data_IF_429728702047
#
_entry.id   IF_429728702047
#
_cell.length_a   1.000
_cell.length_b   1.000
_cell.length_c   1.000
_cell.angle_alpha   90.00
_cell.angle_beta   90.00
_cell.angle_gamma   90.00
#
_symmetry.space_group_name_H-M   'P 1'
#
loop_
_entity.id
_entity.type
_entity.pdbx_description
1 polymer ?
#
# COMPACT_ATOMS: atom_id res chain seq x y z
N UNK A 1 4.19 14.14 11.35
CA UNK A 1 5.67 14.26 11.29
C UNK A 1 6.24 12.91 12.32
N UNK A 2 5.60 13.03 13.14
CA UNK A 2 5.53 12.22 14.61
C UNK A 2 6.35 10.49 13.79
N UNK A 3 5.47 10.54 12.71
CA UNK A 3 5.59 9.03 12.37
C UNK A 3 6.77 8.46 11.39
N UNK A 4 7.40 9.61 11.07
CA UNK A 4 8.47 10.01 9.89
C UNK A 4 9.70 9.35 10.53
N UNK A 5 9.58 10.20 11.94
CA UNK A 5 10.87 10.40 12.95
C UNK A 5 10.57 8.67 13.39
N UNK A 6 9.93 8.42 14.05
CA UNK A 6 10.08 6.95 14.36
C UNK A 6 10.59 6.05 13.41
N UNK A 7 10.34 6.15 12.26
CA UNK A 7 10.88 4.90 11.41
C UNK A 7 11.86 5.54 11.07
N UNK A 8 12.98 6.67 10.87
CA UNK A 8 13.84 7.31 10.56
C UNK A 8 14.50 6.64 11.86
N UNK A 9 14.17 6.40 13.43
CA UNK A 9 15.03 6.36 14.80
C UNK A 9 15.13 4.93 14.02
N UNK A 10 14.15 3.98 13.68
CA UNK A 10 14.33 2.41 13.29
C UNK A 10 15.91 1.89 12.37
N UNK A 11 16.30 3.52 11.90
CA UNK A 11 17.25 2.98 10.70
C UNK A 11 18.44 3.78 11.22
N UNK A 12 18.43 4.90 12.40
CA UNK A 12 19.38 5.23 12.62
C UNK A 12 19.76 5.17 14.24
N UNK A 13 19.12 4.47 15.25
CA UNK A 13 19.60 3.88 16.32
C UNK A 13 21.17 3.10 15.86
N UNK A 14 21.96 3.09 16.21
CA UNK A 14 23.61 2.28 16.14
C UNK A 14 22.99 1.36 16.87
N UNK A 15 23.04 0.30 15.62
CA UNK A 15 23.73 -1.35 15.52
C UNK A 15 25.10 -1.08 17.16
N UNK A 16 24.49 -1.41 18.39
CA UNK A 16 25.89 -1.17 19.23
C UNK A 16 26.84 -2.38 18.61
N UNK A 17 28.27 -2.01 18.55
CA UNK A 17 29.28 -2.52 17.39
C UNK A 17 29.20 -4.16 17.89
N UNK A 18 28.67 -4.23 19.08
CA UNK A 18 29.08 -6.16 19.61
C UNK A 18 28.10 -6.91 19.31
N UNK A 19 26.53 -6.06 18.82
CA UNK A 19 25.49 -6.73 18.82
C UNK A 19 24.70 -6.75 17.68
N UNK A 20 23.76 -7.58 17.16
CA UNK A 20 23.18 -7.89 16.14
C UNK A 20 22.55 -6.97 16.26
N UNK A 21 21.90 -6.65 14.57
CA UNK A 21 20.72 -5.42 14.77
C UNK A 21 19.80 -6.06 15.32
N UNK A 22 18.53 -4.64 15.84
CA UNK A 22 17.63 -5.42 16.09
C UNK A 22 16.90 -5.81 15.23
N UNK A 23 15.67 -7.07 15.81
CA UNK A 23 14.73 -7.82 15.09
C UNK A 23 13.63 -6.70 14.71
N UNK A 24 12.94 -6.49 13.98
CA UNK A 24 12.20 -5.14 13.56
C UNK A 24 11.06 -6.20 13.69
N UNK A 25 10.78 -7.49 12.89
CA UNK A 25 9.58 -8.67 13.06
C UNK A 25 8.47 -8.55 14.17
N UNK A 26 8.33 -7.95 15.25
CA UNK A 26 7.76 -8.06 16.33
C UNK A 26 7.03 -6.77 16.33
N UNK A 27 7.78 -5.61 16.28
CA UNK A 27 7.15 -4.30 15.89
C UNK A 27 6.45 -4.20 14.71
N UNK A 28 6.61 -4.91 13.61
CA UNK A 28 6.16 -4.63 12.56
C UNK A 28 4.43 -5.63 12.40
N UNK A 29 4.94 -6.47 12.76
CA UNK A 29 3.55 -7.03 12.94
C UNK A 29 2.50 -6.48 14.47
N UNK A 30 3.22 -6.13 15.38
CA UNK A 30 2.28 -5.32 16.17
C UNK A 30 1.72 -3.59 15.84
N UNK A 31 2.40 -3.28 14.69
CA UNK A 31 1.93 -1.90 13.87
C UNK A 31 1.09 -2.76 12.95
N UNK A 32 1.29 -3.69 12.30
CA UNK A 32 0.01 -4.21 11.15
C UNK A 32 -0.73 -4.15 11.77
N UNK A 33 -1.40 -5.43 12.61
CA UNK A 33 -2.21 -5.89 13.77
C UNK A 33 -2.86 -4.59 14.15
N UNK A 34 -2.35 -3.57 14.45
CA UNK A 34 -3.08 -2.49 15.22
C UNK A 34 -4.32 -2.12 14.11
N UNK A 35 -5.55 -1.89 14.55
CA UNK A 35 -7.04 -1.62 14.22
C UNK A 35 -6.91 -0.31 14.45
N UNK A 36 -6.71 0.86 15.34
CA UNK A 36 -6.87 1.82 14.90
C UNK A 36 -6.23 3.53 14.08
N UNK A 37 -5.13 2.28 13.27
CA UNK A 37 -4.53 3.26 11.99
C UNK A 37 -3.10 3.53 12.18
N UNK A 38 -2.75 3.92 13.54
CA UNK A 38 -1.78 5.05 14.36
C UNK A 38 -0.61 4.52 13.68
N UNK A 39 -0.18 3.23 13.28
CA UNK A 39 1.06 2.77 12.72
C UNK A 39 0.85 2.75 11.25
N UNK A 40 -0.30 2.94 10.33
CA UNK A 40 -0.04 3.22 9.02
C UNK A 40 1.33 3.56 8.19
N UNK A 41 1.09 5.21 8.66
CA UNK A 41 1.61 6.01 8.20
C UNK A 41 3.26 5.62 8.53
N UNK A 42 3.68 5.40 9.97
CA UNK A 42 4.82 4.77 10.33
C UNK A 42 5.51 3.51 9.38
N UNK A 43 4.74 2.53 8.65
CA UNK A 43 5.29 1.27 8.26
C UNK A 43 4.91 1.80 6.58
N UNK A 44 4.22 2.43 6.48
CA UNK A 44 4.64 3.31 4.90
C UNK A 44 6.26 4.01 4.89
N UNK A 45 6.28 4.63 5.22
CA UNK A 45 7.68 5.56 5.86
C UNK A 45 8.58 4.18 5.56
N UNK A 46 8.62 3.60 6.67
CA UNK A 46 9.84 2.13 6.78
C UNK A 46 9.90 1.35 5.67
N UNK A 47 9.09 0.77 4.64
CA UNK A 47 8.88 0.32 3.56
C UNK A 47 9.57 1.58 2.37
N UNK A 48 8.83 2.39 2.11
CA UNK A 48 10.05 3.13 1.54
C UNK A 48 11.45 3.55 1.49
N UNK A 49 11.77 3.97 3.19
CA UNK A 49 12.60 4.22 3.30
C UNK A 49 13.83 3.27 3.03
N UNK A 50 13.56 0.91 2.93
CA UNK A 50 13.89 0.05 2.54
C UNK A 50 13.53 0.11 0.92
N UNK A 51 13.69 1.12 0.34
CA UNK A 51 13.39 1.39 -1.15
C UNK A 51 14.94 1.57 -1.50
N UNK A 52 15.73 1.20 -2.70
CA UNK A 52 17.49 1.38 -2.74
C UNK A 52 16.89 2.53 -3.42
N UNK A 53 16.35 3.28 -4.31
CA UNK A 53 16.38 4.56 -4.54
C UNK A 53 16.08 5.65 -3.51
N UNK A 54 14.96 5.66 -2.77
CA UNK A 54 14.62 6.37 -1.17
C UNK A 54 15.98 6.30 -0.47
N UNK A 55 17.13 5.05 -0.75
CA UNK A 55 17.80 5.17 0.54
C UNK A 55 18.98 5.66 0.18
N UNK A 56 19.25 5.95 -1.47
CA UNK A 56 20.69 6.06 -1.85
C UNK A 56 20.43 7.79 -1.51
N UNK A 57 19.44 8.37 -1.94
CA UNK A 57 19.06 10.04 -1.73
C UNK A 57 19.11 10.79 0.06
N UNK A 58 18.54 9.72 0.97
CA UNK A 58 18.45 9.94 2.16
C UNK A 58 19.64 9.57 2.84
N UNK A 59 20.71 9.14 2.50
CA UNK A 59 21.66 8.28 2.72
C UNK A 59 23.08 9.39 2.50
N UNK A 60 22.96 10.67 1.49
CA UNK A 60 23.86 11.99 1.47
C UNK A 60 23.37 12.75 2.76
N UNK A 61 22.31 12.55 2.93
CA UNK A 61 21.86 13.61 4.47
C UNK A 61 22.07 13.08 5.66
N UNK A 62 21.69 11.68 5.45
CA UNK A 62 21.16 10.95 6.89
C UNK A 62 22.25 10.44 7.50
N UNK A 63 23.50 9.94 6.56
CA UNK A 63 24.15 9.07 6.78
C UNK A 63 23.92 7.36 6.60
N UNK A 64 24.83 6.55 6.55
CA UNK A 64 24.63 4.99 6.43
C UNK A 64 22.87 4.23 7.22
N UNK A 65 22.50 3.96 6.34
CA UNK A 65 21.17 3.12 6.67
C UNK A 65 21.83 1.77 6.67
N UNK A 66 21.50 0.93 7.84
CA UNK A 66 21.56 -0.51 7.74
C UNK A 66 21.05 -1.47 6.73
N UNK A 67 21.25 -1.69 5.67
CA UNK A 67 21.28 -2.81 5.18
C UNK A 67 20.44 -3.93 5.28
N UNK A 68 20.92 -5.22 7.04
CA UNK A 68 19.59 -5.37 6.74
C UNK A 68 18.36 -5.09 7.68
N UNK A 69 18.49 -3.87 8.32
CA UNK A 69 17.28 -3.05 8.37
C UNK A 69 16.37 -3.34 7.44
N UNK A 70 16.72 -2.50 6.37
CA UNK A 70 15.77 -3.33 4.80
C UNK A 70 15.93 -4.29 4.39
N UNK A 71 16.63 -5.35 4.60
CA UNK A 71 16.24 -6.54 4.12
C UNK A 71 15.19 -7.25 5.41
N UNK A 72 14.96 -6.77 6.66
CA UNK A 72 14.00 -7.04 7.50
C UNK A 72 12.81 -6.95 7.39
N UNK A 73 12.90 -5.33 6.99
CA UNK A 73 11.67 -4.89 6.54
C UNK A 73 10.75 -5.14 5.21
N UNK A 74 11.84 -5.41 3.76
CA UNK A 74 11.36 -6.05 2.70
C UNK A 74 10.81 -7.42 3.29
N UNK A 75 11.56 -8.43 4.02
CA UNK A 75 11.48 -9.72 3.59
C UNK A 75 9.97 -9.86 4.61
N UNK A 76 10.11 -9.00 5.42
CA UNK A 76 8.33 -9.03 6.32
C UNK A 76 7.23 -9.03 5.51
N UNK A 77 7.76 -7.67 4.57
CA UNK A 77 6.80 -7.59 3.56
C UNK A 77 6.27 -8.61 2.82
N UNK A 78 7.05 -8.89 1.78
CA UNK A 78 7.16 -10.14 0.86
C UNK A 78 5.82 -11.23 1.71
N UNK A 79 6.59 -11.70 3.16
CA UNK A 79 5.85 -13.00 3.46
C UNK A 79 4.27 -12.59 3.68
N UNK A 80 4.21 -11.53 4.05
CA UNK A 80 2.59 -10.94 4.15
C UNK A 80 1.89 -11.07 3.21
N UNK A 81 2.68 -10.86 1.58
CA UNK A 81 2.11 -11.07 0.35
C UNK A 81 1.52 -12.44 0.21
N UNK A 82 2.56 -13.17 0.58
CA UNK A 82 2.79 -14.72 0.07
C UNK A 82 1.91 -15.45 1.21
N UNK A 83 0.89 -14.74 2.79
CA UNK A 83 -0.46 -15.09 3.03
C UNK A 83 -1.40 -14.54 3.02
N UNK A 84 -1.42 -14.03 1.75
CA UNK A 84 -3.09 -13.50 0.83
C UNK A 84 -2.76 -14.37 0.27
N UNK A 85 -4.06 -14.94 0.51
CA UNK A 85 -4.82 -15.69 -0.44
C UNK A 85 -5.68 -15.25 -1.78
N UNK A 86 -5.06 -15.39 -2.51
CA UNK A 86 -5.02 -15.14 -4.12
C UNK A 86 -6.04 -15.79 -4.84
N UNK A 87 -6.95 -16.58 -4.41
CA UNK A 87 -7.89 -17.30 -4.78
C UNK A 87 -8.96 -17.05 -4.24
N UNK A 88 -9.43 -16.67 -2.67
CA UNK A 88 -10.62 -16.47 -2.21
C UNK A 88 -11.15 -14.68 -2.61
N UNK A 89 -12.11 -14.62 -3.03
CA UNK A 89 -13.05 -13.11 -3.24
C UNK A 89 -11.93 -12.35 -1.62
N UNK A 90 -11.28 -11.55 -1.83
CA UNK A 90 -10.92 -10.46 -0.95
C UNK A 90 -11.69 -9.96 0.27
N UNK A 91 -13.08 -10.38 0.43
CA UNK A 91 -13.75 -9.45 0.52
C UNK A 91 -14.95 -9.67 1.14
N UNK A 92 -15.45 -10.93 1.95
CA UNK A 92 -16.08 -10.53 2.92
C UNK A 92 -16.24 -10.02 3.85
N UNK A 93 -14.79 -9.49 4.29
CA UNK A 93 -14.84 -9.00 6.24
C UNK A 93 -14.24 -7.81 5.66
N UNK A 94 -14.54 -7.03 6.56
CA UNK A 94 -14.04 -5.47 6.44
C UNK A 94 -12.50 -5.48 6.61
N UNK A 95 -11.79 -6.50 7.43
CA UNK A 95 -10.39 -6.61 8.14
C UNK A 95 -9.37 -7.11 6.33
N UNK A 96 -10.22 -7.74 5.86
CA UNK A 96 -9.49 -8.31 4.77
C UNK A 96 -9.27 -7.00 3.57
N UNK A 97 -10.12 -6.18 3.81
CA UNK A 97 -10.39 -5.18 2.57
C UNK A 97 -9.03 -3.83 2.77
N UNK A 98 -8.88 -3.57 4.62
CA UNK A 98 -7.90 -2.79 5.10
C UNK A 98 -6.54 -3.41 4.73
N UNK A 99 -6.43 -4.77 5.02
CA UNK A 99 -5.08 -5.45 4.41
C UNK A 99 -5.15 -5.11 2.94
N UNK A 100 -5.77 -5.81 2.23
CA UNK A 100 -5.48 -5.21 0.85
C UNK A 100 -5.38 -3.95 0.70
N UNK A 101 -6.31 -2.57 1.29
CA UNK A 101 -5.59 -1.24 0.66
C UNK A 101 -4.11 -0.91 1.28
N UNK A 102 -3.76 -1.56 2.45
CA UNK A 102 -2.32 -1.93 3.01
C UNK A 102 -1.33 -2.30 2.30
N UNK A 103 -1.75 -3.37 1.71
CA UNK A 103 -0.67 -4.43 0.59
C UNK A 103 -0.50 -2.91 -0.47
N UNK A 104 -1.38 -2.26 -1.50
CA UNK A 104 -1.31 -1.63 -2.45
C UNK A 104 -0.65 -0.01 -1.85
N UNK A 105 -0.33 0.61 -0.84
CA UNK A 105 0.10 1.23 -0.22
C UNK A 105 1.84 0.49 0.09
N UNK A 106 1.60 -0.21 0.70
CA UNK A 106 3.28 -1.07 1.04
C UNK A 106 4.22 -1.37 -0.81
N UNK A 107 3.28 -2.02 -1.14
CA UNK A 107 3.63 -1.76 -2.66
C UNK A 107 4.26 -0.71 -3.50
N UNK A 108 3.61 0.16 -3.27
CA UNK A 108 3.64 1.68 -3.60
C UNK A 108 4.91 2.31 -3.26
N UNK A 109 4.58 2.13 -1.72
CA UNK A 109 6.00 2.51 -1.10
C UNK A 109 7.62 2.00 -1.19
N UNK A 110 7.24 0.58 -1.43
CA UNK A 110 8.72 -0.28 -2.00
C UNK A 110 9.13 0.09 -3.40
N UNK A 111 8.40 0.59 -4.16
CA UNK A 111 8.64 1.33 -4.87
C UNK A 111 9.60 0.06 -6.57
N UNK A 112 8.86 -1.35 -6.23
CA UNK A 112 9.61 -2.35 -6.52
C UNK A 112 7.97 -2.68 -7.68
N UNK A 113 8.20 -2.35 -8.85
CA UNK A 113 7.50 -2.41 -10.00
C UNK A 113 7.35 -4.01 -10.11
N UNK A 114 8.29 -4.98 -10.35
CA UNK A 114 8.10 -6.03 -10.71
C UNK A 114 7.37 -6.91 -9.54
N UNK A 115 7.65 -6.50 -8.19
CA UNK A 115 6.91 -6.99 -7.19
C UNK A 115 5.41 -6.60 -6.88
N UNK A 116 4.83 -5.32 -7.21
CA UNK A 116 3.64 -4.73 -7.76
C UNK A 116 2.81 -5.57 -8.31
N UNK A 117 3.98 -5.64 -9.63
CA UNK A 117 3.21 -6.54 -10.64
C UNK A 117 2.73 -8.00 -10.50
N UNK A 118 3.91 -8.61 -9.78
CA UNK A 118 3.63 -10.18 -9.37
C UNK A 118 2.69 -10.46 -7.95
N UNK A 119 2.25 -9.59 -7.18
CA UNK A 119 1.36 -9.52 -6.04
C UNK A 119 -0.22 -8.95 -6.81
N UNK A 120 -0.05 -7.41 -7.43
CA UNK A 120 -1.75 -7.28 -7.97
C UNK A 120 -1.76 -7.58 -9.25
N UNK A 121 -1.14 -7.83 -10.03
CA UNK A 121 -1.49 -7.91 -11.81
C UNK A 121 -2.20 -9.20 -11.69
N UNK A 122 -1.63 -10.06 -10.58
CA UNK A 122 -2.45 -11.68 -10.81
C UNK A 122 -4.30 -11.47 -10.45
N UNK A 123 -4.04 -10.07 -9.78
CA UNK A 123 -5.70 -10.14 -8.63
C UNK A 123 -6.95 -10.14 -10.20
N UNK A 124 -7.96 -11.31 -9.84
CA UNK A 124 -8.97 -10.53 -10.92
C UNK A 124 -10.02 -10.10 -10.51
N UNK A 125 -10.39 -9.92 -8.70
CA UNK A 125 -11.14 -9.48 -8.09
C UNK A 125 -10.57 -8.25 -7.22
N UNK A 126 -10.86 -6.67 -7.18
CA UNK A 126 -10.77 -6.02 -6.48
C UNK A 126 -11.92 -5.44 -5.60
N UNK A 127 -11.73 -5.23 -4.46
CA UNK A 127 -13.01 -4.90 -3.34
C UNK A 127 -12.71 -4.51 -1.96
N UNK A 128 -12.82 -3.34 -2.13
CA UNK A 128 -12.37 -1.93 -1.38
C UNK A 128 -13.85 -1.21 -0.77
N UNK A 129 -15.30 -1.44 -0.57
CA UNK A 129 -16.26 -1.35 -0.99
C UNK A 129 -16.39 -0.84 0.76
N UNK A 130 -16.82 -0.18 1.19
CA UNK A 130 -17.30 0.95 2.60
C UNK A 130 -16.06 0.97 3.33
N UNK A 131 -15.27 1.27 2.61
CA UNK A 131 -13.93 2.05 3.18
C UNK A 131 -13.70 3.34 2.22
N UNK A 132 -13.38 4.27 3.14
CA UNK A 132 -13.31 5.78 2.67
C UNK A 132 -11.73 5.80 2.10
N UNK A 133 -11.69 6.23 0.40
CA UNK A 133 -10.69 6.68 0.04
C UNK A 133 -10.34 7.82 -0.25
N UNK A 134 -9.32 8.53 -0.03
CA UNK A 134 -9.24 9.81 -0.28
C UNK A 134 -8.18 9.52 -1.45
N UNK A 135 -8.10 10.66 -2.02
CA UNK A 135 -7.32 10.97 -3.64
C UNK A 135 -5.50 10.06 -3.41
N UNK A 136 -5.33 10.13 -2.32
CA UNK A 136 -4.04 9.23 -2.55
C UNK A 136 -3.76 8.08 -2.32
N UNK A 137 -5.46 7.12 -1.51
CA UNK A 137 -5.72 5.53 -1.54
C UNK A 137 -5.96 5.61 -3.17
N UNK A 138 -6.55 6.40 -4.00
CA UNK A 138 -7.01 6.29 -5.17
C UNK A 138 -6.01 6.68 -5.74
N UNK A 139 -4.86 7.11 -5.91
CA UNK A 139 -3.59 6.89 -6.70
C UNK A 139 -2.60 5.55 -6.56
N UNK A 140 -2.93 5.35 -5.11
CA UNK A 140 -1.88 3.57 -5.13
C UNK A 140 -2.84 2.66 -5.85
N UNK A 141 -4.23 3.01 -5.88
CA UNK A 141 -4.86 1.81 -6.12
C UNK A 141 -4.60 1.51 -7.58
N UNK A 142 -4.85 2.84 -8.19
CA UNK A 142 -4.52 3.19 -9.61
C UNK A 142 -3.17 2.90 -9.96
N UNK A 143 -2.11 3.38 -9.64
CA UNK A 143 -0.92 2.48 -9.88
C UNK A 143 -0.49 0.88 -9.91
N UNK A 144 -1.52 0.56 -9.04
CA UNK A 144 -1.68 -1.00 -8.58
C UNK A 144 -2.21 -1.61 -9.81
N UNK A 145 -3.45 -1.28 -10.58
CA UNK A 145 -4.40 -1.32 -11.48
C UNK A 145 -3.52 -1.03 -12.94
N UNK A 146 -2.51 -0.66 -13.11
CA UNK A 146 -1.80 -0.57 -14.20
C UNK A 146 -0.70 -1.16 -14.71
N UNK A 147 -0.75 -2.37 -13.61
CA UNK A 147 -0.11 -3.06 -13.42
C UNK A 147 -0.50 -4.62 -13.74
N UNK A 148 -1.94 -4.49 -13.91
CA UNK A 148 -2.26 -5.67 -14.13
C UNK A 148 -3.09 -5.45 -15.79
N UNK A 149 -3.29 -6.56 -16.18
CA UNK A 149 -3.85 -6.69 -17.83
C UNK A 149 -5.52 -6.45 -18.16
N UNK A 150 -6.26 -7.73 -17.37
CA UNK A 150 -7.26 -7.26 -17.53
C UNK A 150 -7.87 -7.68 -15.77
N UNK A 151 -8.94 -6.97 -14.99
CA UNK A 151 -9.52 -6.99 -13.67
C UNK A 151 -10.36 -7.47 -14.26
N UNK A 152 -11.57 -8.14 -13.85
CA UNK A 152 -12.87 -8.50 -13.85
C UNK A 152 -13.49 -7.92 -13.39
N UNK A 153 -13.74 -7.48 -11.59
CA UNK A 153 -13.99 -7.16 -10.67
C UNK A 153 -13.81 -5.99 -10.03
N UNK A 154 -13.64 -4.81 -10.03
CA UNK A 154 -13.60 -4.05 -8.89
C UNK A 154 -14.78 -3.43 -8.24
N UNK A 155 -15.05 -3.43 -7.03
CA UNK A 155 -15.98 -2.75 -6.39
C UNK A 155 -15.28 -1.54 -5.31
N UNK A 156 -15.74 -0.48 -5.78
CA UNK A 156 -15.51 0.52 -4.72
C UNK A 156 -16.95 1.24 -3.85
N UNK A 157 -18.11 0.02 -4.25
CA UNK A 157 -19.06 0.52 -3.24
C UNK A 157 -19.10 1.54 -2.32
N UNK A 158 -19.35 2.63 -1.55
CA UNK A 158 -19.61 3.80 -0.27
C UNK A 158 -17.89 4.10 -0.13
N UNK A 159 -17.32 4.15 -1.25
CA UNK A 159 -16.13 4.77 -0.80
C UNK A 159 -15.45 5.88 -0.49
N UNK A 160 -16.92 6.86 -0.65
CA UNK A 160 -16.27 7.87 -0.72
C UNK A 160 -15.50 8.75 -1.82
N UNK A 161 -15.11 7.89 -2.80
CA UNK A 161 -14.23 8.65 -3.57
C UNK A 161 -13.91 10.19 -3.83
N UNK A 162 -14.84 10.88 -3.73
CA UNK A 162 -15.28 12.10 -4.54
C UNK A 162 -14.88 12.36 -6.13
N UNK A 163 -14.89 13.73 -6.44
CA UNK A 163 -14.46 13.70 -7.92
C UNK A 163 -13.13 13.54 -8.35
N UNK A 164 -12.71 14.28 -7.08
CA UNK A 164 -10.23 13.88 -7.60
C UNK A 164 -10.47 12.45 -7.40
N UNK A 165 -10.71 11.57 -6.37
CA UNK A 165 -10.78 10.00 -6.40
C UNK A 165 -10.55 9.41 -7.59
N UNK A 166 -12.18 9.85 -8.12
CA UNK A 166 -12.45 9.16 -9.44
C UNK A 166 -11.30 9.87 -10.57
N UNK A 167 -10.92 10.86 -10.34
CA UNK A 167 -10.05 11.45 -11.58
C UNK A 167 -8.68 10.76 -11.51
N UNK A 168 -8.50 10.05 -10.70
CA UNK A 168 -6.94 9.17 -10.12
C UNK A 168 -7.21 8.31 -11.18
N UNK A 169 -8.14 7.55 -11.22
CA UNK A 169 -8.61 5.95 -11.21
C UNK A 169 -9.25 5.58 -12.74
N UNK A 170 -9.38 7.00 -13.48
CA UNK A 170 -9.85 7.51 -15.07
C UNK A 170 -9.32 6.57 -15.61
N UNK A 171 -7.74 6.62 -15.65
CA UNK A 171 -6.74 5.93 -17.02
C UNK A 171 -6.42 4.60 -16.67
N UNK A 172 -7.04 3.52 -15.93
CA UNK A 172 -6.90 2.64 -15.69
C UNK A 172 -8.41 1.99 -15.60
N UNK A 173 -9.33 2.29 -15.46
CA UNK A 173 -10.93 1.92 -15.33
C UNK A 173 -10.81 0.67 -16.74
N UNK A 174 -10.31 1.25 -18.04
CA UNK A 174 -10.75 0.45 -19.07
C UNK A 174 -10.28 -0.81 -19.21
N UNK A 175 -9.08 -1.01 -18.12
CA UNK A 175 -9.03 -2.51 -17.69
C UNK A 175 -10.04 -3.17 -16.99
N UNK A 176 -10.83 -2.96 -16.50
CA UNK A 176 -11.93 -3.92 -15.63
C UNK A 176 -12.81 -3.85 -16.75
N UNK A 177 -13.44 -5.42 -16.36
CA UNK A 177 -14.28 -5.41 -17.22
C UNK A 177 -15.68 -4.99 -16.18
N UNK A 178 -15.56 -5.33 -14.94
CA UNK A 178 -16.88 -4.72 -14.23
C UNK A 178 -16.28 -3.48 -13.09
N UNK A 179 -17.28 -2.62 -12.91
CA UNK A 179 -16.83 -1.61 -12.37
C UNK A 179 -18.13 -1.47 -11.12
N UNK A 180 -17.98 -1.24 -9.89
CA UNK A 180 -19.05 -1.15 -9.07
C UNK A 180 -18.19 1.01 -8.64
N UNK A 181 -19.22 1.71 -8.16
CA UNK A 181 -19.00 2.81 -7.74
C UNK A 181 -20.05 3.80 -7.09
N UNK A 182 -21.43 2.60 -6.73
CA UNK A 182 -22.38 3.12 -5.86
C UNK A 182 -22.31 3.83 -4.61
N UNK A 183 -23.50 4.64 -4.26
CA UNK A 183 -22.72 5.88 -2.97
C UNK A 183 -21.66 6.38 -3.24
N UNK A 184 -20.87 6.60 -3.96
CA UNK A 184 -19.48 7.38 -3.74
C UNK A 184 -20.22 9.05 -3.97
N UNK A 185 -21.12 9.53 -4.26
CA UNK A 185 -21.49 10.98 -4.02
C UNK A 185 -20.90 11.73 -5.30
N UNK A 186 -20.76 11.38 -6.13
CA UNK A 186 -19.94 11.41 -7.82
C UNK A 186 -20.77 13.07 -8.30
N UNK A 187 -22.28 13.12 -7.79
CA UNK A 187 -22.51 13.81 -8.81
C UNK A 187 -22.35 14.29 -10.69
N UNK A 188 -22.75 14.99 -11.04
CA UNK A 188 -23.02 14.83 -12.43
C UNK A 188 -21.17 15.07 -12.81
N UNK A 189 -20.73 16.23 -11.98
CA UNK A 189 -18.77 16.47 -12.40
C UNK A 189 -17.84 15.11 -12.45
N UNK A 190 -18.24 14.27 -11.32
CA UNK A 190 -17.62 13.08 -11.17
C UNK A 190 -17.92 12.08 -12.33
N UNK A 191 -19.73 11.87 -12.54
CA UNK A 191 -20.02 10.93 -13.67
C UNK A 191 -18.93 11.18 -15.06
N UNK A 192 -19.37 12.72 -15.10
CA UNK A 192 -18.52 12.96 -16.60
C UNK A 192 -17.06 13.27 -16.70
N UNK A 193 -16.59 12.35 -16.04
CA UNK A 193 -15.07 11.73 -15.71
C UNK A 193 -15.07 10.33 -16.09
N UNK A 194 -16.38 9.70 -15.94
CA UNK A 194 -15.98 8.27 -16.54
C UNK A 194 -16.79 7.77 -18.29
N UNK A 195 -17.41 8.71 -18.29
CA UNK A 195 -17.66 8.73 -19.88
C UNK A 195 -16.44 9.35 -21.07
#
# INVERSE_FOLDING_TARGET
IQEFVAALAQFLTPAQPILTPPNLTPLLEEAHNNRDGRFQIFLRFLIGLSAPHTKVQLQEVLGTFPTEISHQVIDWMKKRFENIDKKTNISGYPEKRRDLLNMFHYLFESQNAPLMKDTIGSLKEINLSNFTLNPVDCTVVAAGLETCEVVEQINLDNCYCQTEGVQRLVSVLHKCESLRLGNNNLGDCGVKRLC
#
